data_IF_546327628960
#
_entry.id   IF_546327628960
#
_cell.length_a   1.000
_cell.length_b   1.000
_cell.length_c   1.000
_cell.angle_alpha   90.00
_cell.angle_beta   90.00
_cell.angle_gamma   90.00
#
_symmetry.space_group_name_H-M   'P 1'
#
loop_
_entity.id
_entity.type
_entity.pdbx_description
1 polymer ?
#
# COMPACT_ATOMS: atom_id res chain seq x y z
N UNK A 1 -1.73 20.09 -0.34
CA UNK A 1 -0.93 18.48 -0.45
C UNK A 1 -1.27 17.80 -1.30
N UNK A 2 -0.48 17.32 -2.48
CA UNK A 2 -0.39 15.85 -3.19
C UNK A 2 -0.35 14.98 -2.89
N UNK A 3 -1.21 14.24 -2.76
CA UNK A 3 -0.87 12.34 -2.94
C UNK A 3 -0.63 12.10 -4.16
N UNK A 4 0.91 11.61 -3.85
CA UNK A 4 1.53 10.77 -5.40
C UNK A 4 0.99 9.56 -5.33
N UNK A 5 1.20 8.59 -6.39
CA UNK A 5 0.98 7.72 -6.85
C UNK A 5 2.39 6.22 -6.65
N UNK A 6 2.09 5.54 -5.64
CA UNK A 6 2.87 4.43 -5.55
C UNK A 6 2.86 3.18 -5.84
N UNK A 7 3.60 2.98 -6.96
CA UNK A 7 2.74 1.69 -7.65
C UNK A 7 3.95 0.54 -7.14
N UNK A 8 2.74 -0.80 -6.99
CA UNK A 8 3.53 -1.78 -5.96
C UNK A 8 3.45 -3.20 -6.77
N UNK A 9 4.43 -3.52 -6.69
CA UNK A 9 4.54 -5.11 -7.09
C UNK A 9 5.45 -6.01 -6.13
N UNK A 10 5.23 -7.41 -6.64
CA UNK A 10 5.96 -8.30 -5.72
C UNK A 10 5.48 -8.12 -4.23
N UNK A 11 4.29 -8.14 -4.11
CA UNK A 11 3.71 -8.51 -2.84
C UNK A 11 4.05 -9.84 -2.17
N UNK A 12 4.82 -9.85 -0.71
CA UNK A 12 4.95 -11.34 -0.28
C UNK A 12 4.33 -11.23 1.02
N UNK A 13 3.60 -9.98 1.49
CA UNK A 13 3.12 -10.17 2.68
C UNK A 13 1.66 -9.44 2.77
N UNK A 14 0.58 -9.99 3.13
CA UNK A 14 -0.56 -9.03 3.39
C UNK A 14 -1.50 -9.43 4.49
N UNK A 15 -2.00 -8.67 5.64
CA UNK A 15 -2.91 -8.96 6.86
C UNK A 15 -3.54 -8.23 6.89
N UNK A 16 -4.63 -8.64 7.05
CA UNK A 16 -5.63 -7.30 8.01
C UNK A 16 -5.33 -7.03 9.59
N UNK A 17 -5.58 -5.98 9.62
CA UNK A 17 -5.04 -5.39 11.33
C UNK A 17 -6.21 -4.62 11.53
N UNK A 18 -7.32 -4.53 12.59
CA UNK A 18 -7.76 -3.78 13.57
C UNK A 18 -7.48 -3.18 14.32
N UNK A 19 -7.65 -1.54 14.37
CA UNK A 19 -7.43 -0.68 15.24
C UNK A 19 -8.24 0.54 15.43
N UNK A 20 -8.12 0.72 17.11
CA UNK A 20 -9.58 1.55 16.95
C UNK A 20 -10.79 1.41 16.45
N UNK A 21 -11.46 0.40 15.79
CA UNK A 21 -12.40 0.31 15.76
C UNK A 21 -12.24 0.48 14.08
N UNK A 22 -11.10 0.34 13.18
CA UNK A 22 -10.85 0.41 11.89
C UNK A 22 -10.33 -0.48 11.64
N UNK A 23 -10.22 -0.87 10.35
CA UNK A 23 -9.79 -2.13 9.78
C UNK A 23 -8.52 -1.39 8.53
N UNK A 24 -7.35 -1.74 8.66
CA UNK A 24 -6.44 -1.58 7.72
C UNK A 24 -5.73 -2.82 7.22
N UNK A 25 -4.78 -2.65 6.41
CA UNK A 25 -3.88 -3.73 5.85
C UNK A 25 -2.87 -3.46 5.65
N UNK A 26 -1.64 -4.80 6.41
CA UNK A 26 -0.26 -4.53 6.38
C UNK A 26 -0.33 -5.13 5.01
N UNK A 27 0.57 -4.37 4.64
CA UNK A 27 1.51 -5.19 2.87
C UNK A 27 2.90 -4.96 2.74
N UNK A 28 3.43 -5.94 3.15
CA UNK A 28 5.09 -5.84 2.47
C UNK A 28 5.03 -6.12 0.69
N UNK A 29 5.78 -5.47 0.56
CA UNK A 29 5.53 -5.25 -1.45
C UNK A 29 7.07 -4.35 -1.39
N UNK A 30 7.10 -4.18 -2.97
CA UNK A 30 7.95 -3.42 -3.21
C UNK A 30 7.42 -2.46 -4.01
N UNK A 31 7.65 -1.06 -4.13
CA UNK A 31 7.06 0.19 -4.00
C UNK A 31 8.13 1.03 -5.08
N UNK A 32 7.64 1.56 -6.18
CA UNK A 32 8.11 2.48 -6.74
C UNK A 32 7.18 4.11 -7.19
N UNK A 33 7.65 4.53 -6.51
CA UNK A 33 7.25 6.49 -6.63
C UNK A 33 8.07 7.23 -7.47
N UNK A 34 7.37 7.56 -8.90
CA UNK A 34 8.31 8.08 -9.66
C UNK A 34 9.99 8.01 -9.83
N UNK A 35 10.55 6.38 -9.64
CA UNK A 35 11.70 6.13 -10.06
C UNK A 35 12.15 6.21 -8.57
N UNK A 36 11.56 6.53 -7.40
CA UNK A 36 12.07 5.86 -6.08
C UNK A 36 11.64 4.51 -5.73
N UNK A 37 12.40 3.64 -5.60
CA UNK A 37 12.30 2.40 -5.35
C UNK A 37 12.51 2.01 -4.53
N UNK A 38 11.66 1.71 -3.35
CA UNK A 38 11.74 0.59 -2.10
C UNK A 38 11.68 -0.96 -1.98
N UNK A 39 12.73 -1.51 -1.92
CA UNK A 39 12.01 -3.04 -2.16
C UNK A 39 11.97 -4.03 -0.55
N UNK A 40 10.82 -4.70 -0.44
CA UNK A 40 10.19 -5.14 0.60
C UNK A 40 9.77 -3.91 1.69
N UNK A 41 9.34 -2.68 1.17
CA UNK A 41 8.67 -1.69 2.16
C UNK A 41 7.53 -2.52 2.78
N UNK A 42 7.17 -2.32 4.17
CA UNK A 42 5.84 -2.30 5.36
C UNK A 42 5.24 -1.37 4.89
N UNK A 43 3.70 -1.14 4.37
CA UNK A 43 2.86 -0.10 4.23
C UNK A 43 1.39 -0.43 4.81
N UNK A 44 0.86 0.44 5.35
CA UNK A 44 -0.28 0.08 6.56
C UNK A 44 -0.95 1.31 5.65
N UNK A 45 -2.44 0.17 5.06
CA UNK A 45 -3.15 0.73 3.85
C UNK A 45 -4.97 0.69 4.21
N UNK A 46 -5.42 1.93 4.50
CA UNK A 46 -7.04 1.85 4.69
C UNK A 46 -7.55 0.90 3.94
N UNK A 47 -8.63 0.43 4.30
CA UNK A 47 -9.28 -0.33 3.43
C UNK A 47 -10.17 0.32 1.91
N UNK A 48 -10.19 1.73 1.88
CA UNK A 48 -9.94 2.09 0.59
C UNK A 48 -8.97 2.09 -0.36
N UNK A 49 -7.63 2.44 0.40
CA UNK A 49 -6.06 2.68 -0.30
C UNK A 49 -6.05 0.94 -0.68
N UNK A 50 -6.50 0.26 0.32
CA UNK A 50 -6.04 -1.41 0.14
C UNK A 50 -7.07 -1.79 -1.38
N UNK A 51 -8.20 -1.42 -1.41
CA UNK A 51 -9.06 -1.64 -2.70
C UNK A 51 -8.51 -1.03 -4.19
N UNK A 52 -8.29 0.23 -4.32
CA UNK A 52 -7.18 0.74 -5.13
C UNK A 52 -6.24 -0.03 -5.19
N UNK A 53 -5.21 -0.50 -4.18
CA UNK A 53 -4.37 -1.38 -4.39
C UNK A 53 -4.27 -2.20 -5.64
N UNK A 54 -5.44 -2.98 -5.27
CA UNK A 54 -6.24 -4.44 -6.13
C UNK A 54 -6.74 -4.30 -6.96
N UNK A 55 -7.38 -3.20 -7.43
CA UNK A 55 -7.32 -2.89 -8.55
C UNK A 55 -7.15 -1.95 -9.54
N UNK A 56 -6.20 -1.08 -9.30
CA UNK A 56 -5.01 -0.24 -9.92
C UNK A 56 -3.49 -0.22 -9.95
N UNK A 57 -2.92 -1.35 -8.71
CA UNK A 57 -1.74 -1.57 -8.37
C UNK A 57 -0.87 -0.21 -8.23
N UNK A 58 -1.60 0.67 -7.52
CA UNK A 58 -1.22 1.69 -6.92
C UNK A 58 -2.10 2.47 -5.71
N UNK A 59 -1.23 2.70 -4.39
CA UNK A 59 -2.12 3.83 -3.37
C UNK A 59 -1.35 4.89 -3.26
N UNK A 60 -2.15 5.84 -2.78
CA UNK A 60 -2.05 7.40 -2.48
C UNK A 60 -1.46 7.37 -1.58
N UNK A 61 0.04 8.72 -1.32
CA UNK A 61 0.71 8.62 -0.12
C UNK A 61 1.43 10.24 -0.45
#
# INVERSE_FOLDING_TARGET
>A
MNLLEHYVTNITHKEPIEKNGMLFFRVVCDVDCYGNKEVQKEVLLTEDGYERLKSKGYYLA
#
